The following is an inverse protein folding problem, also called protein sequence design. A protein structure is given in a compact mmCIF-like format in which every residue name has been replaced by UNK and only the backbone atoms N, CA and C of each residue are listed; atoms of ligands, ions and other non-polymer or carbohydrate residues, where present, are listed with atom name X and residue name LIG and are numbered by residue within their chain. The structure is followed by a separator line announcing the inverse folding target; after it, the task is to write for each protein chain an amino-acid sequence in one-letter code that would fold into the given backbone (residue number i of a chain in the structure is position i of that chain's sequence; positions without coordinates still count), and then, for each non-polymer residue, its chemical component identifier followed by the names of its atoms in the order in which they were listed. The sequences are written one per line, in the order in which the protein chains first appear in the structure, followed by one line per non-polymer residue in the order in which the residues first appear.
data_IF_882927233164
#
_entry.id   IF_882927233164
#
_cell.length_a   1.000
_cell.length_b   1.000
_cell.length_c   1.000
_cell.angle_alpha   90.00
_cell.angle_beta   90.00
_cell.angle_gamma   90.00
#
_symmetry.space_group_name_H-M   'P 1'
#
loop_
_entity.id
_entity.type
_entity.pdbx_description
1 polymer ?
#
# COMPACT_ATOMS: atom_id res chain seq x y z
N UNK A 1 -3.62 16.42 -19.58
CA UNK A 1 -3.32 16.89 -18.58
C UNK A 1 -2.63 16.21 -17.39
N UNK A 2 -1.76 14.51 -17.36
CA UNK A 2 -1.74 13.43 -16.88
C UNK A 2 -1.34 14.11 -15.30
N UNK A 3 -2.47 14.06 -14.11
CA UNK A 3 -2.78 14.01 -12.97
C UNK A 3 -1.54 13.58 -12.26
N UNK A 4 -1.58 12.03 -12.86
CA UNK A 4 -0.18 10.89 -12.10
C UNK A 4 0.98 11.26 -11.91
N UNK A 5 1.43 12.16 -13.03
CA UNK A 5 2.87 12.48 -12.65
C UNK A 5 2.98 13.82 -11.74
N UNK A 6 1.62 14.47 -11.33
CA UNK A 6 1.40 15.54 -10.06
C UNK A 6 1.75 15.15 -8.65
N UNK A 7 1.14 13.67 -8.85
CA UNK A 7 0.78 13.78 -7.32
C UNK A 7 2.31 12.92 -6.96
N UNK A 8 2.76 11.97 -7.65
CA UNK A 8 4.68 11.70 -7.35
C UNK A 8 5.76 12.37 -7.25
N UNK A 9 5.41 14.18 -8.49
CA UNK A 9 6.18 14.96 -8.59
C UNK A 9 6.28 15.81 -7.19
N UNK A 10 5.04 15.79 -6.32
CA UNK A 10 4.76 17.10 -5.41
C UNK A 10 5.64 16.09 -4.12
N UNK A 11 6.12 17.00 -3.68
CA UNK A 11 7.48 16.63 -2.35
C UNK A 11 6.38 16.21 -0.38
N UNK A 12 5.21 16.67 -0.86
CA UNK A 12 4.41 16.95 0.56
C UNK A 12 4.24 15.80 0.83
N UNK A 13 4.35 15.07 2.47
CA UNK A 13 4.47 13.86 3.30
C UNK A 13 3.34 13.03 2.80
N UNK A 14 3.86 11.15 2.41
CA UNK A 14 2.80 10.65 2.44
C UNK A 14 3.03 9.70 3.18
N UNK A 15 1.77 8.31 3.34
CA UNK A 15 2.14 7.60 4.47
C UNK A 15 3.50 6.65 3.84
N UNK A 16 3.37 6.79 2.57
CA UNK A 16 5.16 6.03 2.15
C UNK A 16 5.98 6.73 2.87
N UNK A 17 6.61 8.02 2.93
CA UNK A 17 7.68 8.72 3.32
C UNK A 17 7.56 8.84 4.61
N UNK A 18 6.37 8.82 5.32
CA UNK A 18 6.42 9.05 6.88
C UNK A 18 7.21 7.68 7.40
N UNK A 19 6.15 6.41 6.83
CA UNK A 19 7.25 5.13 7.02
C UNK A 19 8.59 4.97 7.15
N UNK A 20 9.19 5.63 6.35
CA UNK A 20 10.49 5.69 5.92
C UNK A 20 11.05 6.26 7.38
N UNK A 21 10.97 7.46 7.43
CA UNK A 21 11.31 8.41 8.21
C UNK A 21 10.86 7.72 9.83
N UNK A 22 10.07 6.79 10.03
CA UNK A 22 9.71 6.01 11.21
C UNK A 22 10.37 5.00 11.37
N UNK A 23 10.99 4.09 10.26
CA UNK A 23 11.76 2.95 10.08
C UNK A 23 13.47 3.62 10.14
N UNK A 24 14.26 4.58 9.27
CA UNK A 24 15.27 5.20 9.69
C UNK A 24 15.54 6.54 9.23
N UNK A 25 15.14 7.56 10.40
CA UNK A 25 15.17 9.12 9.97
C UNK A 25 16.21 9.43 9.25
N UNK A 26 17.85 8.96 9.24
CA UNK A 26 18.59 9.53 8.57
C UNK A 26 18.56 9.21 7.08
N UNK A 27 18.23 8.18 6.74
CA UNK A 27 17.94 7.63 5.70
C UNK A 27 17.02 8.10 4.51
N UNK A 28 16.07 7.77 5.46
CA UNK A 28 14.52 8.72 4.80
C UNK A 28 14.92 10.20 4.48
N UNK A 29 15.71 10.81 5.36
CA UNK A 29 16.14 12.24 5.15
C UNK A 29 16.97 12.16 3.64
N UNK A 30 18.04 11.63 3.29
CA UNK A 30 19.27 11.32 2.09
C UNK A 30 18.10 11.39 1.25
N UNK A 31 17.39 10.04 1.11
CA UNK A 31 16.29 9.91 0.18
C UNK A 31 15.50 10.94 -0.13
N UNK A 32 14.59 11.54 0.64
CA UNK A 32 13.65 12.42 0.56
C UNK A 32 14.73 13.76 -0.01
N UNK A 33 15.72 13.75 -0.13
CA UNK A 33 16.72 15.03 -0.47
C UNK A 33 17.37 14.27 -2.21
N UNK A 34 16.84 13.77 -2.03
CA UNK A 34 17.75 13.33 -3.58
C UNK A 34 19.17 12.57 -3.64
N UNK A 35 19.72 12.29 -2.18
CA UNK A 35 20.83 11.97 -2.24
C UNK A 35 20.99 10.94 -1.78
N UNK A 36 20.58 9.59 -1.61
CA UNK A 36 20.45 8.28 -1.54
C UNK A 36 19.56 7.77 -1.19
N UNK A 37 19.34 6.64 -2.62
CA UNK A 37 17.98 6.34 -2.85
C UNK A 37 17.70 5.09 -1.74
N UNK A 38 16.25 5.28 -1.82
CA UNK A 38 16.13 3.99 -0.61
C UNK A 38 16.33 2.75 -1.28
N UNK A 39 15.64 2.28 -2.25
CA UNK A 39 15.64 1.40 -3.15
C UNK A 39 16.71 1.10 -4.13
N UNK A 40 17.20 0.17 -4.06
CA UNK A 40 18.43 -0.49 -5.26
C UNK A 40 17.89 -1.25 -5.95
N UNK A 41 16.77 -2.33 -5.82
CA UNK A 41 16.43 -2.58 -6.39
C UNK A 41 14.81 -2.32 -6.80
N UNK A 42 14.36 -2.53 -7.71
CA UNK A 42 12.68 -2.05 -8.24
C UNK A 42 11.86 -2.86 -8.38
N UNK A 43 12.50 -4.34 -8.74
CA UNK A 43 11.80 -5.21 -9.46
C UNK A 43 10.66 -5.33 -8.88
N UNK A 44 10.45 -5.57 -7.79
CA UNK A 44 9.62 -6.13 -6.54
C UNK A 44 8.25 -4.85 -6.90
N UNK A 45 8.67 -3.37 -7.04
CA UNK A 45 7.99 -2.39 -6.83
C UNK A 45 7.70 -2.24 -8.76
N UNK A 46 8.14 -2.26 -9.36
CA UNK A 46 7.33 -2.18 -10.79
C UNK A 46 6.33 -3.72 -11.00
N UNK A 47 6.74 -4.38 -10.19
CA UNK A 47 6.11 -5.82 -10.64
C UNK A 47 4.39 -5.34 -9.95
N UNK A 48 4.47 -4.88 -8.43
CA UNK A 48 3.20 -4.11 -7.85
C UNK A 48 2.42 -3.33 -8.76
N UNK A 49 3.55 -2.51 -9.30
CA UNK A 49 2.90 -1.27 -10.24
C UNK A 49 2.21 -1.83 -11.24
N UNK A 50 2.71 -2.74 -12.02
CA UNK A 50 1.81 -3.17 -13.37
C UNK A 50 0.88 -3.91 -12.93
N UNK A 51 0.83 -4.46 -11.50
CA UNK A 51 -0.21 -5.04 -11.21
C UNK A 51 -1.81 -4.02 -10.86
N UNK A 52 -0.95 -3.36 -10.14
CA UNK A 52 -2.38 -2.24 -10.04
C UNK A 52 -2.63 -1.41 -11.24
N UNK A 53 -2.11 -0.96 -12.06
CA UNK A 53 -2.04 -0.40 -13.44
C UNK A 53 -3.17 -0.84 -14.43
N UNK A 54 -3.16 -2.40 -14.40
CA UNK A 54 -3.91 -3.46 -14.95
C UNK A 54 -5.26 -3.57 -13.89
N UNK A 55 -5.35 -3.47 -12.83
CA UNK A 55 -6.44 -3.33 -12.01
C UNK A 55 -7.30 -1.73 -12.32
N UNK A 56 -6.52 -0.57 -12.10
CA UNK A 56 -6.73 0.66 -12.52
C UNK A 56 -7.67 0.75 -13.71
N UNK A 57 -6.89 0.69 -14.54
CA UNK A 57 -7.53 0.16 -16.35
C UNK A 57 -8.76 -0.80 -16.15
N UNK A 58 -8.80 -1.76 -15.81
CA UNK A 58 -10.11 -2.88 -15.78
C UNK A 58 -10.97 -1.72 -15.12
N UNK A 59 -11.09 -1.33 -14.02
CA UNK A 59 -11.94 -0.31 -13.36
C UNK A 59 -12.36 0.82 -13.95
N UNK A 60 -11.41 1.33 -14.39
CA UNK A 60 -11.84 2.71 -15.25
C UNK A 60 -12.48 2.42 -16.53
N UNK A 61 -12.64 0.72 -17.16
CA UNK A 61 -13.51 0.65 -18.04
C UNK A 61 -14.57 0.31 -17.57
N UNK A 62 -14.72 -0.05 -16.28
CA UNK A 62 -15.75 -0.82 -15.47
C UNK A 62 -16.74 0.69 -14.70
N UNK A 63 -15.98 1.59 -14.43
CA UNK A 63 -17.02 2.75 -14.25
C UNK A 63 -16.92 4.15 -15.21
N UNK A 64 -16.99 3.29 -16.43
CA UNK A 64 -17.44 3.96 -17.39
C UNK A 64 -19.24 3.95 -17.59
N UNK A 65 -19.96 4.54 -17.79
CA UNK A 65 -21.47 4.14 -18.27
C UNK A 65 -21.73 4.16 -19.36
N UNK A 66 -20.81 4.65 -20.25
CA UNK A 66 -21.05 3.98 -21.97
C UNK A 66 -20.99 2.21 -22.16
N UNK A 67 -19.82 2.22 -21.69
CA UNK A 67 -19.21 0.26 -21.07
C UNK A 67 -20.62 -0.43 -20.96
N UNK A 68 -20.88 0.26 -20.03
CA UNK A 68 -21.37 -0.84 -18.90
C UNK A 68 -23.71 -0.51 -19.54
N UNK A 69 -23.82 0.56 -20.26
CA UNK A 69 -25.01 0.37 -21.02
C UNK A 69 -24.70 -0.77 -22.17
N UNK A 70 -23.76 -1.01 -23.27
CA UNK A 70 -23.42 -1.53 -23.81
C UNK A 70 -23.87 -2.82 -24.10
N UNK A 71 -23.88 -3.32 -22.94
CA UNK A 71 -23.60 -4.92 -22.35
C UNK A 71 -24.84 -5.64 -22.21
N UNK A 72 -26.14 -4.92 -22.20
CA UNK A 72 -27.95 -5.65 -22.17
C UNK A 72 -27.88 -6.76 -22.43
N UNK A 73 -27.73 -7.48 -21.43
CA UNK A 73 -28.05 -8.96 -20.96
C UNK A 73 -28.99 -9.05 -20.22
N UNK A 74 -30.05 -9.35 -20.55
CA UNK A 74 -31.39 -9.83 -19.54
C UNK A 74 -30.67 -11.02 -18.49
N UNK A 75 -29.64 -11.41 -18.01
CA UNK A 75 -29.30 -12.20 -17.36
C UNK A 75 -27.95 -11.69 -16.41
N UNK A 76 -27.95 -11.03 -15.21
CA UNK A 76 -26.82 -10.35 -14.54
C UNK A 76 -25.44 -11.13 -15.03
N UNK A 77 -25.73 -12.27 -14.08
CA UNK A 77 -24.57 -13.09 -14.18
C UNK A 77 -23.57 -12.79 -15.09
N UNK A 78 -24.14 -13.46 -16.57
CA UNK A 78 -23.22 -13.53 -17.75
C UNK A 78 -23.29 -12.48 -18.22
N UNK A 79 -23.72 -11.34 -18.01
CA UNK A 79 -23.57 -9.56 -18.18
C UNK A 79 -21.99 -8.97 -17.27
N UNK A 80 -22.48 -9.75 -15.42
CA UNK A 80 -21.34 -9.28 -15.11
C UNK A 80 -19.67 -9.54 -15.27
N UNK A 81 -19.57 -11.25 -16.06
CA UNK A 81 -18.73 -12.18 -16.50
C UNK A 81 -18.19 -11.19 -17.69
N UNK A 82 -19.06 -10.75 -18.84
CA UNK A 82 -18.55 -10.33 -19.74
C UNK A 82 -17.94 -9.09 -19.91
N UNK A 83 -18.41 -8.57 -18.82
CA UNK A 83 -17.79 -6.95 -18.63
C UNK A 83 -16.52 -6.99 -17.78
N UNK A 84 -16.64 -7.88 -17.47
CA UNK A 84 -15.08 -8.42 -16.68
C UNK A 84 -14.00 -8.67 -17.94
N UNK A 85 -14.51 -9.56 -18.73
CA UNK A 85 -13.63 -9.90 -19.94
C UNK A 85 -13.20 -8.87 -20.84
N UNK A 86 -14.21 -7.66 -21.05
CA UNK A 86 -13.89 -6.76 -21.87
C UNK A 86 -12.79 -5.54 -21.15
N UNK A 87 -13.25 -5.39 -19.57
CA UNK A 87 -12.71 -4.53 -18.83
C UNK A 87 -10.55 -5.17 -18.86
N UNK A 88 -10.35 -6.44 -18.78
CA UNK A 88 -9.29 -7.55 -18.93
C UNK A 88 -8.92 -6.83 -20.05
N UNK A 89 -9.26 -6.75 -20.95
CA UNK A 89 -9.28 -6.56 -22.43
C UNK A 89 -9.02 -5.06 -22.66
N UNK A 90 -9.37 -4.69 -22.31
CA UNK A 90 -9.01 -2.89 -22.23
C UNK A 90 -7.97 -2.36 -21.10
N UNK A 91 -7.37 -2.94 -20.31
CA UNK A 91 -6.16 -3.17 -19.28
C UNK A 91 -5.59 -3.23 -20.00
N UNK A 92 -4.90 -4.25 -20.95
CA UNK A 92 -4.01 -5.27 -21.46
C UNK A 92 -3.63 -4.37 -22.92
N UNK A 93 -4.60 -3.66 -23.30
CA UNK A 93 -4.44 -2.71 -24.44
C UNK A 93 -4.52 -1.45 -23.85
N UNK A 94 -4.48 -1.08 -22.68
CA UNK A 94 -3.96 0.49 -21.90
C UNK A 94 -2.66 0.27 -21.90
N UNK A 95 -2.44 -0.75 -21.08
CA UNK A 95 -0.63 -1.01 -20.81
C UNK A 95 0.07 -0.88 -21.72
N UNK A 96 -0.15 -1.63 -22.90
CA UNK A 96 1.19 -2.12 -23.78
C UNK A 96 2.03 -0.63 -24.27
N UNK A 97 1.28 -0.04 -24.51
CA UNK A 97 2.03 1.59 -24.77
C UNK A 97 2.98 1.42 -23.72
N UNK A 98 2.77 1.22 -22.48
CA UNK A 98 3.58 1.51 -21.56
C UNK A 98 4.56 0.77 -21.26
N UNK A 99 4.36 -0.78 -21.77
CA UNK A 99 5.61 -2.03 -22.07
C UNK A 99 6.50 -1.81 -22.14
N UNK A 100 7.05 -1.03 -23.44
CA UNK A 100 8.32 -0.49 -24.19
C UNK A 100 9.06 0.89 -22.90
N UNK A 101 8.26 1.02 -22.31
CA UNK A 101 9.12 2.13 -21.73
C UNK A 101 8.96 2.03 -19.86
N UNK A 102 8.00 2.67 -19.43
CA UNK A 102 7.62 2.28 -17.77
C UNK A 102 8.22 0.96 -17.03
N UNK A 103 7.54 -0.56 -17.82
CA UNK A 103 7.64 -1.71 -17.65
C UNK A 103 8.99 -2.38 -18.66
N UNK A 104 9.41 -1.74 -19.60
CA UNK A 104 10.44 -2.27 -19.76
C UNK A 104 11.40 -3.34 -19.42
N UNK A 105 11.64 -3.50 -17.85
CA UNK A 105 12.42 -4.10 -17.10
C UNK A 105 11.72 -5.51 -17.04
N UNK A 106 10.47 -5.22 -16.65
CA UNK A 106 9.39 -6.72 -16.69
C UNK A 106 9.49 -7.59 -17.55
N UNK A 107 10.17 -6.86 -19.17
CA UNK A 107 9.98 -7.92 -20.24
C UNK A 107 11.14 -8.16 -21.02
N UNK A 108 11.12 -9.47 -21.85
CA UNK A 108 12.52 -9.34 -22.95
C UNK A 108 12.61 -8.72 -23.73
N UNK A 109 13.92 -7.64 -23.80
CA UNK A 109 14.11 -7.16 -24.06
C UNK A 109 15.00 -7.74 -25.80
N UNK A 110 15.22 -9.35 -26.18
CA UNK A 110 15.79 -9.61 -26.95
C UNK A 110 15.65 -11.24 -27.22
N UNK A 111 15.50 -11.54 -28.35
CA UNK A 111 15.85 -13.22 -29.33
C UNK A 111 14.16 -13.40 -29.26
N UNK A 112 13.88 -14.82 -29.54
CA UNK A 112 12.18 -14.66 -29.65
C UNK A 112 11.23 -14.82 -28.68
N UNK A 113 11.76 -14.19 -27.45
CA UNK A 113 10.74 -13.98 -26.49
C UNK A 113 11.05 -12.11 -26.42
N UNK A 114 11.40 -11.82 -27.24
CA UNK A 114 11.74 -10.00 -26.99
C UNK A 114 9.97 -9.66 -26.88
N UNK A 115 9.72 -8.39 -26.37
CA UNK A 115 8.04 -8.41 -25.76
C UNK A 115 7.03 -8.60 -25.27
N UNK A 116 7.38 -10.16 -24.24
CA UNK A 116 7.18 -10.97 -23.93
C UNK A 116 7.51 -10.33 -22.14
N UNK A 117 7.25 -10.95 -21.29
CA UNK A 117 7.39 -10.95 -19.77
C UNK A 117 8.15 -11.61 -19.44
N UNK A 118 9.46 -11.54 -18.79
CA UNK A 118 9.98 -12.27 -18.28
C UNK A 118 9.53 -13.33 -17.56
N UNK A 119 10.25 -14.59 -17.05
CA UNK A 119 9.71 -15.67 -16.56
C UNK A 119 9.62 -15.69 -15.33
N UNK A 120 10.48 -14.40 -14.56
CA UNK A 120 10.16 -14.23 -13.02
C UNK A 120 9.14 -13.27 -12.84
N UNK A 121 8.75 -13.09 -13.84
CA UNK A 121 7.40 -11.81 -14.39
C UNK A 121 5.95 -12.60 -14.47
N UNK A 122 5.89 -13.30 -15.23
CA UNK A 122 4.28 -13.87 -15.38
C UNK A 122 3.68 -14.62 -14.62
N UNK A 123 3.77 -14.65 -13.27
CA UNK A 123 2.97 -14.57 -12.71
C UNK A 123 2.05 -13.21 -12.02
N UNK A 124 2.40 -12.44 -12.16
CA UNK A 124 1.53 -11.31 -12.28
C UNK A 124 0.62 -11.40 -12.86
N UNK A 125 -0.15 -12.01 -14.04
CA UNK A 125 -1.03 -12.20 -14.55
C UNK A 125 -1.91 -13.08 -14.04
N UNK A 126 -1.18 -14.03 -13.51
CA UNK A 126 -2.00 -15.08 -12.01
C UNK A 126 -2.89 -14.14 -10.81
N UNK A 127 -1.64 -13.34 -10.51
CA UNK A 127 -2.41 -12.65 -9.73
C UNK A 127 -2.96 -11.92 -9.90
N UNK A 128 -3.05 -11.37 -11.40
CA UNK A 128 -4.57 -10.18 -11.77
C UNK A 128 -5.72 -10.94 -11.53
N UNK A 129 -5.55 -12.13 -12.75
CA UNK A 129 -6.55 -12.98 -12.73
C UNK A 129 -7.75 -13.23 -11.20
N UNK A 130 -6.80 -14.06 -10.17
CA UNK A 130 -6.73 -14.26 -9.24
C UNK A 130 -8.51 -12.50 -8.62
N UNK A 131 -7.28 -11.80 -8.37
CA UNK A 131 -8.09 -10.25 -7.83
C UNK A 131 -9.05 -9.96 -8.44
N UNK A 132 -9.36 -9.77 -10.24
CA UNK A 132 -10.04 -9.08 -11.15
C UNK A 132 -11.57 -9.99 -10.98
N UNK A 133 -10.87 -11.66 -11.04
CA UNK A 133 -12.69 -12.05 -10.70
C UNK A 133 -12.93 -12.37 -9.01
N UNK A 134 -12.46 -11.66 -8.08
CA UNK A 134 -13.21 -12.35 -6.93
C UNK A 134 -14.25 -10.91 -6.62
N UNK A 135 -14.73 -11.64 -5.41
CA UNK A 135 -16.27 -11.33 -5.26
C UNK A 135 -16.09 -9.91 -4.73
N UNK A 136 -15.46 -9.17 -3.48
CA UNK A 136 -14.98 -7.73 -3.86
C UNK A 136 -15.15 -6.84 -5.11
N UNK A 137 -14.03 -7.21 -6.58
CA UNK A 137 -14.22 -6.91 -7.46
C UNK A 137 -15.52 -7.02 -8.22
N UNK A 138 -16.27 -7.93 -8.23
CA UNK A 138 -17.89 -8.09 -8.26
C UNK A 138 -18.36 -7.15 -7.97
N UNK A 139 -18.74 -7.29 -6.65
CA UNK A 139 -19.33 -6.38 -5.55
C UNK A 139 -19.35 -4.62 -6.18
N UNK A 140 -18.26 -4.57 -6.31
CA UNK A 140 -17.68 -2.92 -6.62
C UNK A 140 -18.60 -2.89 -8.17
N UNK A 141 -18.33 -3.56 -9.26
CA UNK A 141 -19.02 -3.81 -10.62
C UNK A 141 -20.11 -4.19 -10.16
N UNK A 142 -20.86 -4.66 -9.60
CA UNK A 142 -22.25 -4.63 -9.09
C UNK A 142 -22.96 -3.28 -8.68
N UNK A 143 -22.37 -2.60 -7.85
CA UNK A 143 -22.81 -1.58 -7.11
C UNK A 143 -22.65 -0.45 -8.46
N UNK A 144 -21.47 0.12 -8.75
CA UNK A 144 -21.14 0.62 -10.24
C UNK A 144 -22.40 0.51 -11.17
N UNK A 145 -22.96 -0.65 -11.24
CA UNK A 145 -24.16 -1.09 -12.55
C UNK A 145 -25.23 -0.41 -11.96
N UNK A 146 -25.54 -0.77 -10.46
CA UNK A 146 -26.74 -0.47 -9.95
C UNK A 146 -26.92 1.23 -9.56
N UNK A 147 -26.23 2.22 -9.82
CA UNK A 147 -26.01 3.52 -9.96
C UNK A 147 -26.33 4.08 -11.23
N UNK A 148 -25.76 3.11 -12.51
CA UNK A 148 -26.13 3.68 -13.84
C UNK A 148 -26.91 3.18 -14.42
N UNK A 149 -27.86 2.02 -13.91
CA UNK A 149 -29.06 1.55 -14.36
C UNK A 149 -30.45 2.21 -13.75
N UNK A 150 -30.04 2.04 -12.73
CA UNK A 150 -31.44 2.56 -11.98
C UNK A 150 -31.48 4.04 -12.09
N UNK A 151 -30.29 4.99 -12.77
CA UNK A 151 -30.62 6.62 -13.06
C UNK A 151 -30.76 7.04 -11.27
N UNK A 152 -30.12 6.27 -10.12
CA UNK A 152 -30.42 6.85 -8.47
C UNK A 152 -28.86 6.92 -8.52
N UNK A 153 -28.54 8.27 -8.41
CA UNK A 153 -27.15 8.73 -8.23
C UNK A 153 -27.06 8.60 -6.32
N UNK A 154 -26.91 7.06 -6.05
CA UNK A 154 -26.76 6.31 -4.51
C UNK A 154 -25.38 6.22 -4.50
N UNK A 155 -24.67 4.93 -5.90
CA UNK A 155 -23.01 4.51 -5.82
C UNK A 155 -22.57 5.75 -6.32
N UNK A 156 -21.20 6.65 -5.98
CA UNK A 156 -20.12 6.75 -6.77
C UNK A 156 -19.03 6.22 -6.30
N UNK A 157 -18.55 5.42 -7.84
CA UNK A 157 -17.16 4.79 -7.47
C UNK A 157 -15.76 5.72 -8.03
N UNK A 158 -14.68 5.76 -7.73
CA UNK A 158 -13.78 6.54 -7.49
C UNK A 158 -12.21 6.50 -7.52
N UNK A 159 -12.02 5.99 -8.55
CA UNK A 159 -10.42 5.28 -8.84
C UNK A 159 -9.34 6.12 -8.65
N UNK A 160 -8.34 5.80 -7.53
CA UNK A 160 -7.02 6.67 -7.94
C UNK A 160 -6.59 8.22 -7.90
N UNK A 161 -7.99 8.70 -6.66
CA UNK A 161 -8.17 10.02 -6.38
C UNK A 161 -7.29 10.35 -5.74
N UNK A 162 -6.01 11.54 -5.70
CA UNK A 162 -5.66 12.10 -4.85
C UNK A 162 -6.20 13.10 -3.66
N UNK A 163 -5.64 13.12 -2.57
CA UNK A 163 -6.30 13.76 -1.20
C UNK A 163 -5.25 14.39 -1.00
N UNK A 164 -5.12 15.38 0.15
CA UNK A 164 -4.59 16.40 0.98
C UNK A 164 -5.41 16.77 2.12
N UNK A 165 -4.67 17.21 3.12
CA UNK A 165 -4.78 17.49 4.88
C UNK A 165 -3.20 17.91 5.13
N UNK A 166 -4.22 18.94 6.48
CA UNK A 166 -2.84 19.11 7.27
C UNK A 166 -3.08 18.32 8.47
N UNK A 167 -1.84 17.99 9.37
CA UNK A 167 -2.36 18.08 11.06
C UNK A 167 -0.88 18.68 11.71
N UNK A 168 -1.12 19.25 12.89
CA UNK A 168 0.02 20.72 12.91
C UNK A 168 1.24 20.90 11.92
N UNK A 169 -0.14 22.24 11.34
CA UNK A 169 0.46 23.02 10.59
C UNK A 169 1.56 22.10 9.16
N UNK A 170 1.53 20.76 9.60
CA UNK A 170 2.44 20.15 8.20
C UNK A 170 0.80 19.26 7.10
N UNK A 171 1.54 19.45 6.03
CA UNK A 171 0.51 18.85 5.21
C UNK A 171 1.02 17.36 4.81
N UNK A 172 0.04 16.82 4.40
CA UNK A 172 0.20 15.33 3.90
C UNK A 172 -1.42 15.37 2.81
N UNK A 173 -0.55 13.96 1.56
CA UNK A 173 -1.36 13.64 1.12
C UNK A 173 -1.30 12.12 0.91
N UNK A 174 -2.47 11.83 0.14
CA UNK A 174 -2.97 10.40 -0.13
C UNK A 174 -3.18 9.87 -1.35
N UNK A 175 -3.19 8.61 -2.48
CA UNK A 175 -4.02 8.28 -2.98
C UNK A 175 -4.47 6.80 -2.90
N UNK A 176 -6.02 6.51 -2.91
CA UNK A 176 -6.97 5.70 -2.51
C UNK A 176 -6.69 4.94 -4.13
N UNK A 177 -6.49 3.45 -4.07
CA UNK A 177 -6.45 2.73 -5.69
C UNK A 177 -8.26 2.94 -6.16
N UNK A 178 -9.14 2.48 -5.16
CA UNK A 178 -10.49 2.95 -5.42
C UNK A 178 -11.12 2.64 -4.13
N UNK A 179 -12.00 3.36 -4.33
CA UNK A 179 -13.54 3.22 -3.05
C UNK A 179 -15.00 3.91 -3.43
N UNK A 180 -16.00 3.24 -2.67
CA UNK A 180 -16.95 2.83 -3.54
C UNK A 180 -17.70 3.77 -2.42
N UNK A 181 -18.18 5.17 -2.78
CA UNK A 181 -19.62 6.21 -1.52
C UNK A 181 -21.15 5.64 -2.15
N UNK A 182 -21.61 4.79 -0.82
CA UNK A 182 -22.71 4.85 -0.42
C UNK A 182 -23.37 6.41 0.19
N UNK A 183 -23.92 6.88 -0.85
CA UNK A 183 -24.73 8.56 -0.35
C UNK A 183 -25.92 8.23 0.41
N UNK A 184 -27.02 7.26 0.25
CA UNK A 184 -28.05 6.61 0.95
C UNK A 184 -27.85 6.32 2.06
N UNK A 185 -26.16 5.41 2.46
CA UNK A 185 -26.32 4.69 3.55
C UNK A 185 -25.14 5.61 4.37
N UNK A 186 -24.30 6.80 4.13
CA UNK A 186 -23.19 7.55 4.50
C UNK A 186 -22.46 6.40 4.74
N UNK A 187 -21.99 5.50 3.97
CA UNK A 187 -20.67 4.94 4.17
C UNK A 187 -19.85 4.74 2.72
N UNK A 188 -18.51 4.73 3.07
CA UNK A 188 -17.48 4.56 1.68
C UNK A 188 -16.92 3.01 2.45
N UNK A 189 -17.19 2.24 1.09
CA UNK A 189 -15.86 1.12 1.44
C UNK A 189 -14.74 1.62 0.57
N UNK A 190 -13.57 1.75 1.11
CA UNK A 190 -12.40 1.75 0.60
C UNK A 190 -12.01 0.46 0.18
N UNK A 191 -11.18 0.30 -1.25
CA UNK A 191 -10.40 -1.16 -1.16
C UNK A 191 -8.67 -0.90 -2.13
N UNK A 192 -7.85 -1.24 -1.22
CA UNK A 192 -6.18 -1.48 -1.50
C UNK A 192 -6.02 -2.32 -1.70
N UNK A 193 -5.50 -2.79 -2.80
CA UNK A 193 -4.59 -3.91 -3.73
C UNK A 193 -3.65 -4.31 -3.35
N UNK A 194 -3.11 -5.40 -2.84
CA UNK A 194 -1.30 -5.49 -2.40
C UNK A 194 -1.17 -6.85 -2.91
N UNK A 195 0.49 -6.67 -3.07
CA UNK A 195 0.81 -8.19 -3.62
C UNK A 195 1.73 -8.37 -1.77
N UNK A 196 2.01 -9.40 -1.68
CA UNK A 196 2.56 -9.67 -0.54
C UNK A 196 3.25 -11.62 -0.76
N UNK A 197 4.19 -11.57 -0.29
CA UNK A 197 5.01 -12.56 0.12
C UNK A 197 4.24 -13.72 0.68
N UNK A 198 4.22 -14.58 0.64
CA UNK A 198 3.76 -15.78 1.58
C UNK A 198 3.83 -15.56 2.65
N UNK A 199 2.91 -15.68 3.97
CA UNK A 199 2.63 -15.56 4.95
C UNK A 199 1.23 -17.06 5.88
N UNK A 200 1.57 -17.66 6.91
CA UNK A 200 0.66 -18.07 7.59
C UNK A 200 -0.86 -18.05 7.36
N UNK A 201 -1.44 -18.64 6.77
CA UNK A 201 -3.19 -18.76 6.39
C UNK A 201 -3.34 -18.24 7.69
N UNK A 202 -3.52 -17.93 9.03
CA UNK A 202 -3.80 -17.44 9.97
C UNK A 202 -3.60 -15.88 9.79
N UNK A 203 -3.15 -15.42 9.19
CA UNK A 203 -3.00 -13.40 9.14
C UNK A 203 -1.52 -13.57 10.11
N UNK A 204 -0.71 -14.38 10.59
CA UNK A 204 0.43 -14.26 11.31
C UNK A 204 1.66 -14.53 10.35
N UNK A 205 2.72 -13.75 10.67
CA UNK A 205 4.01 -14.25 9.99
C UNK A 205 5.02 -13.49 11.18
N UNK A 206 6.31 -14.16 11.21
CA UNK A 206 7.56 -13.13 11.88
C UNK A 206 8.00 -12.34 10.68
N UNK A 207 8.18 -11.19 11.45
CA UNK A 207 8.35 -9.47 10.58
C UNK A 207 8.54 -8.81 11.99
N UNK A 208 9.58 -7.49 11.59
CA UNK A 208 9.77 -6.45 12.04
C UNK A 208 8.74 -5.75 12.25
N UNK A 209 9.03 -5.09 13.65
CA UNK A 209 8.13 -3.62 14.07
C UNK A 209 8.42 -2.82 13.79
N UNK A 210 7.83 -1.45 14.18
CA UNK A 210 8.07 -0.32 13.37
C UNK A 210 9.53 0.60 14.20
N UNK A 211 10.12 -0.19 15.47
CA UNK A 211 10.82 -0.03 16.38
C UNK A 211 12.13 -0.87 15.94
N UNK A 212 12.08 -2.32 15.01
CA UNK A 212 12.96 -3.36 14.92
C UNK A 212 13.02 -4.17 14.96
N UNK A 213 11.90 -4.84 16.23
CA UNK A 213 11.95 -5.55 16.88
C UNK A 213 11.30 -7.02 16.14
N UNK A 214 11.96 -8.15 15.83
CA UNK A 214 11.68 -9.45 15.34
C UNK A 214 10.84 -10.12 16.06
N UNK A 215 9.64 -10.16 15.80
CA UNK A 215 8.61 -11.01 16.68
C UNK A 215 7.54 -11.40 15.21
N UNK A 216 6.56 -12.22 15.82
CA UNK A 216 5.43 -13.31 15.19
C UNK A 216 4.28 -12.21 15.81
N UNK A 217 3.72 -11.75 14.62
CA UNK A 217 2.67 -10.98 14.87
C UNK A 217 1.90 -10.79 14.15
N UNK A 218 0.81 -10.07 13.85
CA UNK A 218 -0.28 -10.12 12.32
C UNK A 218 0.83 -9.13 11.91
N UNK A 219 0.38 -10.16 10.33
CA UNK A 219 1.21 -9.41 9.02
C UNK A 219 0.90 -8.24 8.33
N UNK A 220 -0.53 -7.56 8.64
CA UNK A 220 -0.63 -6.19 8.71
C UNK A 220 -0.04 -5.17 9.81
N UNK A 221 0.57 -5.74 10.92
CA UNK A 221 1.50 -4.43 11.33
C UNK A 221 2.86 -4.77 11.48
N UNK A 222 3.04 -5.61 10.32
CA UNK A 222 4.78 -5.80 10.09
C UNK A 222 5.07 -4.30 9.56
N UNK A 223 6.42 -3.85 9.49
CA UNK A 223 7.13 -2.49 9.16
C UNK A 223 6.85 -2.49 7.80
N UNK A 224 6.72 -3.56 6.74
CA UNK A 224 6.96 -3.55 5.23
C UNK A 224 5.74 -3.19 4.93
N UNK A 225 4.46 -3.43 5.85
CA UNK A 225 2.97 -3.52 5.54
C UNK A 225 2.52 -1.87 6.64
N UNK A 226 2.17 -2.06 7.13
CA UNK A 226 1.91 -1.10 8.40
C UNK A 226 0.26 -0.54 7.64
N UNK A 227 -0.62 -1.55 7.84
CA UNK A 227 -1.83 -1.54 6.97
C UNK A 227 -2.61 -0.62 7.54
N UNK A 228 -2.36 -0.87 9.26
CA UNK A 228 -3.47 0.01 9.74
C UNK A 228 -2.62 1.50 9.78
N UNK A 229 -2.05 1.73 9.53
CA UNK A 229 -1.62 3.58 9.34
C UNK A 229 -2.07 3.94 7.92
N UNK A 230 -1.67 3.16 6.92
CA UNK A 230 -2.18 3.35 5.67
C UNK A 230 -3.94 3.70 5.89
N UNK A 231 -4.96 2.95 6.46
CA UNK A 231 -6.28 2.91 6.56
C UNK A 231 -6.42 4.13 7.47
N UNK A 232 -5.91 4.15 8.39
CA UNK A 232 -6.04 5.59 9.32
C UNK A 232 -5.62 6.57 8.61
N UNK A 233 -4.80 6.67 7.57
CA UNK A 233 -4.34 8.10 7.18
C UNK A 233 -5.55 8.59 6.14
N UNK A 234 -6.10 7.50 5.10
CA UNK A 234 -7.03 7.56 3.93
C UNK A 234 -8.09 7.82 4.59
N UNK A 235 -8.41 6.95 6.16
CA UNK A 235 -9.82 7.69 6.79
C UNK A 235 -9.77 8.94 6.84
N UNK A 236 -8.71 9.22 7.53
CA UNK A 236 -8.55 10.74 7.96
C UNK A 236 -9.16 11.82 7.07
N UNK A 237 -8.46 11.35 5.63
CA UNK A 237 -8.13 11.76 4.16
C UNK A 237 -9.62 12.06 3.61
N UNK A 238 -10.26 10.95 3.87
CA UNK A 238 -11.85 11.07 3.06
C UNK A 238 -12.94 11.87 4.25
N UNK A 239 -12.60 12.24 5.43
CA UNK A 239 -13.31 12.69 6.54
C UNK A 239 -12.97 14.16 6.21
N UNK A 240 -11.59 14.46 5.86
CA UNK A 240 -11.18 15.88 5.64
C UNK A 240 -11.45 16.49 4.38
N UNK A 241 -11.97 15.55 3.77
CA UNK A 241 -12.32 16.11 2.39
C UNK A 241 -13.98 15.95 1.64
N UNK A 242 -14.32 16.19 2.92
CA UNK A 242 -16.33 16.36 2.39
C UNK A 242 -16.72 15.10 3.23
N UNK A 243 -16.62 13.83 3.72
CA UNK A 243 -17.13 12.92 4.21
C UNK A 243 -17.15 13.01 5.48
N UNK A 244 -17.19 14.04 6.44
CA UNK A 244 -17.07 13.96 7.62
C UNK A 244 -17.81 13.22 8.65
N UNK A 245 -18.99 13.07 7.83
CA UNK A 245 -20.53 12.39 8.56
C UNK A 245 -20.97 11.17 8.20
N UNK A 246 -19.77 10.50 6.86
CA UNK A 246 -19.87 9.03 6.89
C UNK A 246 -19.02 8.21 7.67
N UNK A 247 -19.74 6.92 7.77
CA UNK A 247 -18.78 5.61 7.77
C UNK A 247 -17.93 5.44 7.09
N UNK A 248 -16.91 4.78 7.59
CA UNK A 248 -15.57 3.91 6.29
C UNK A 248 -14.89 2.94 6.80
N UNK A 249 -15.31 1.97 5.58
CA UNK A 249 -15.25 0.55 5.68
C UNK A 249 -13.40 0.79 4.80
N UNK A 250 -12.50 -0.15 5.64
CA UNK A 250 -11.62 -0.08 4.85
C UNK A 250 -10.90 -2.13 4.72
N UNK A 251 -10.99 -1.87 3.21
CA UNK A 251 -10.34 -3.19 2.92
C UNK A 251 -9.13 -3.19 2.15
N UNK A 252 -8.03 -4.14 2.49
CA UNK A 252 -6.95 -4.63 1.64
C UNK A 252 -7.58 -5.90 1.01
N UNK A 253 -7.29 -6.47 -0.61
CA UNK A 253 -7.35 -7.41 -1.37
C UNK A 253 -6.13 -7.46 -1.96
N UNK A 254 -5.68 -8.70 -0.61
CA UNK A 254 -4.03 -9.23 -0.73
C UNK A 254 -3.69 -10.29 -1.66
N UNK A 255 -3.29 -10.45 -2.44
CA UNK A 255 -2.69 -11.71 -3.20
C UNK A 255 -1.28 -12.13 -3.09
N UNK A 256 -1.63 -13.36 -2.65
CA UNK A 256 0.03 -13.86 -2.19
C UNK A 256 0.92 -14.47 -3.33
N UNK A 257 2.45 -14.29 -3.42
CA UNK A 257 3.48 -14.59 -4.51
C UNK A 257 3.44 -16.24 -4.29
N UNK A 258 2.72 -17.07 -3.96
CA UNK A 258 3.12 -18.50 -4.10
C UNK A 258 2.54 -18.82 -5.44
N UNK A 259 2.73 -19.95 -5.39
CA UNK A 259 3.02 -20.96 -6.81
C UNK A 259 1.02 -21.24 -7.47
N UNK A 260 0.39 -21.20 -6.13
CA UNK A 260 -0.74 -20.98 -6.33
C UNK A 260 -1.29 -19.48 -5.57
N UNK A 261 -1.73 -18.47 -6.15
CA UNK A 261 -1.89 -17.52 -5.38
C UNK A 261 -2.93 -17.36 -4.81
N UNK A 262 -2.88 -16.82 -3.38
CA UNK A 262 -3.64 -16.97 -2.18
C UNK A 262 -4.58 -15.61 -2.51
N UNK A 263 -5.92 -15.52 -2.00
CA UNK A 263 -6.60 -14.23 -2.21
C UNK A 263 -6.71 -14.35 -0.34
N UNK A 264 -6.16 -13.21 0.21
CA UNK A 264 -6.86 -12.72 1.39
C UNK A 264 -7.39 -11.61 1.42
N UNK A 265 -8.69 -11.61 2.00
CA UNK A 265 -9.30 -10.19 2.34
C UNK A 265 -9.31 -9.73 3.67
N UNK A 266 -8.67 -8.34 4.14
CA UNK A 266 -8.53 -7.88 5.25
C UNK A 266 -9.83 -6.25 5.58
N UNK A 267 -10.47 -6.85 6.69
CA UNK A 267 -10.88 -5.84 7.43
C UNK A 267 -10.08 -5.08 7.82
N UNK A 268 -9.60 -3.75 8.61
CA UNK A 268 -9.21 -3.24 9.74
C UNK A 268 -10.39 -2.55 9.95
N UNK A 269 -10.55 -2.60 11.73
CA UNK A 269 -11.91 -1.97 12.31
C UNK A 269 -10.77 -0.80 12.82
N UNK A 270 -12.12 0.16 13.19
CA UNK A 270 -11.63 1.44 13.77
C UNK A 270 -10.47 1.81 14.76
N UNK A 271 -10.22 0.70 15.55
CA UNK A 271 -9.49 0.98 16.79
C UNK A 271 -8.03 0.65 15.96
N UNK A 272 -7.84 -0.36 15.30
CA UNK A 272 -6.44 -0.19 14.65
C UNK A 272 -6.14 1.02 13.16
N UNK A 273 -7.41 1.54 13.37
CA UNK A 273 -7.37 2.45 12.21
C UNK A 273 -6.95 3.95 13.33
N UNK A 274 -7.41 4.02 14.02
CA UNK A 274 -7.02 5.01 15.26
C UNK A 274 -5.64 5.07 15.33
N UNK A 275 -5.10 4.26 15.83
CA UNK A 275 -3.53 4.09 16.66
C UNK A 275 -3.25 3.84 15.68
N UNK A 276 -3.13 3.61 14.08
CA UNK A 276 -2.38 3.69 12.92
C UNK A 276 -2.24 5.22 13.01
N UNK A 277 -3.70 5.93 12.68
CA UNK A 277 -3.66 7.19 12.58
C UNK A 277 -2.55 8.32 13.32
N UNK A 278 -2.36 7.74 14.72
CA UNK A 278 -2.45 8.54 15.38
C UNK A 278 -0.57 8.61 15.66
N UNK A 279 -0.14 6.57 15.12
CA UNK A 279 1.57 7.20 14.89
C UNK A 279 1.86 7.62 13.56
N UNK A 280 1.00 7.77 12.53
CA UNK A 280 1.44 8.55 11.50
C UNK A 280 1.77 10.07 11.35
N UNK A 281 0.81 10.51 12.53
CA UNK A 281 0.67 12.21 12.78
C UNK A 281 1.91 12.21 14.29
N UNK A 282 2.37 11.31 14.69
CA UNK A 282 3.49 11.36 15.57
C UNK A 282 4.65 11.85 14.74
N UNK A 283 4.71 10.74 13.86
CA UNK A 283 5.43 10.41 12.85
C UNK A 283 6.21 11.34 11.16
N UNK A 284 4.97 12.20 11.53
CA UNK A 284 4.38 13.35 10.17
C UNK A 284 5.14 14.80 10.60
N UNK A 285 5.15 14.98 12.57
CA UNK A 285 5.52 15.82 12.79
C UNK A 285 7.31 15.66 12.89
N UNK A 286 7.41 14.44 13.55
CA UNK A 286 8.78 14.39 13.28
C UNK A 286 9.72 14.38 12.05
N UNK A 287 9.15 13.91 10.89
CA UNK A 287 9.59 13.89 9.43
C UNK A 287 9.99 15.70 8.77
N UNK A 288 8.61 16.26 9.35
CA UNK A 288 8.73 17.29 9.04
C UNK A 288 10.09 17.95 9.68
N UNK A 289 9.92 17.70 11.05
CA UNK A 289 10.85 18.21 12.06
C UNK A 289 12.74 18.46 11.67
N UNK A 290 12.94 16.58 10.86
CA UNK A 290 13.90 16.51 10.20
C UNK A 290 14.28 17.04 8.99
N UNK A 291 13.33 17.38 7.78
CA UNK A 291 13.40 18.01 6.71
C UNK A 291 13.68 19.36 6.89
N UNK A 292 12.69 20.06 8.26
CA UNK A 292 13.47 21.57 8.09
C UNK A 292 14.54 21.93 8.93
N UNK A 293 15.37 20.82 9.49
CA UNK A 293 16.23 20.92 9.84
C UNK A 293 15.85 21.46 12.22
N UNK A 294 15.11 21.27 12.00
CA UNK A 294 14.54 21.51 13.43
C UNK A 294 14.84 20.24 14.34
N UNK A 295 15.02 19.00 14.34
CA UNK A 295 15.90 18.54 14.67
C UNK A 295 16.57 17.62 14.29
N UNK A 296 17.89 16.42 14.72
CA UNK A 296 18.61 16.31 13.93
C UNK A 296 18.35 14.69 13.46
N UNK A 297 18.09 14.47 12.51
CA UNK A 297 17.63 12.86 12.07
C UNK A 297 19.02 11.69 12.33
N UNK A 298 18.40 11.19 13.75
CA UNK A 298 19.48 9.88 13.62
C UNK A 298 19.60 9.01 12.69
N UNK A 299 21.07 8.56 12.85
CA UNK A 299 21.25 8.13 12.04
C UNK A 299 21.45 6.21 12.92
N UNK A 300 20.39 5.23 12.21
CA UNK A 300 20.02 3.87 12.82
C UNK A 300 21.08 2.97 11.94
N UNK A 301 22.15 2.33 12.90
CA UNK A 301 22.87 1.01 12.59
C UNK A 301 22.25 -0.13 11.61
N UNK A 302 21.84 -0.22 10.74
CA UNK A 302 20.71 -1.16 9.95
C UNK A 302 21.02 -2.01 9.33
N UNK A 303 22.72 -1.73 9.20
CA UNK A 303 23.42 -2.45 8.21
C UNK A 303 23.20 -2.14 6.78
N UNK A 304 22.28 -1.05 6.47
CA UNK A 304 22.23 -0.76 5.10
C UNK A 304 23.06 -0.10 4.49
N UNK A 305 23.14 -0.37 2.88
CA UNK A 305 24.23 0.30 1.85
C UNK A 305 24.11 2.01 2.65
N UNK A 306 23.44 2.34 2.89
CA UNK A 306 23.40 3.49 3.58
C UNK A 306 23.89 3.94 4.71
N UNK A 307 24.04 3.39 5.93
CA UNK A 307 24.75 3.12 7.20
C UNK A 307 26.81 2.74 6.90
N UNK A 308 26.59 1.51 6.12
CA UNK A 308 27.85 1.19 5.62
C UNK A 308 28.31 2.49 5.00
N UNK A 309 28.04 3.18 3.72
CA UNK A 309 28.61 3.74 3.27
C UNK A 309 28.96 5.05 4.15
N UNK A 310 27.89 5.51 5.18
CA UNK A 310 28.33 6.42 6.29
C UNK A 310 29.83 6.07 7.38
N UNK A 311 29.61 5.20 7.72
CA UNK A 311 30.29 4.59 8.86
C UNK A 311 32.12 3.49 7.67
N UNK A 312 32.27 3.42 6.87
CA UNK A 312 32.97 2.95 6.04
C UNK A 312 34.43 3.48 6.60
N UNK A 313 34.52 4.90 7.12
CA UNK A 313 35.65 5.79 6.84
C UNK A 313 36.04 5.62 8.68
N UNK A 314 35.66 4.92 9.50
CA UNK A 314 35.53 4.73 11.05
C UNK A 314 36.63 3.51 11.60
N UNK A 315 36.34 2.31 10.75
CA UNK A 315 36.71 1.20 10.78
C UNK A 315 36.33 0.82 11.92
N UNK A 316 35.83 -0.32 11.67
CA UNK A 316 34.82 -1.33 12.98
C UNK A 316 35.93 -1.41 14.28
N UNK A 317 36.22 -1.50 15.38
CA UNK A 317 36.68 -1.44 16.18
C UNK A 317 36.16 -2.45 17.09
N UNK A 318 36.62 -3.97 16.89
CA UNK A 318 36.84 -5.04 17.46
C UNK A 318 36.80 -4.87 19.11
N UNK A 319 36.29 -5.02 19.74
CA UNK A 319 36.82 -4.54 21.61
C UNK A 319 35.96 -6.59 21.53
N UNK A 320 37.39 -6.75 22.18
CA UNK A 320 37.32 -8.23 22.66
C UNK A 320 37.58 -8.28 23.81
N UNK A 321 36.59 -7.66 24.85
CA UNK A 321 36.37 -8.08 26.20
C UNK A 321 35.06 -8.42 26.32
N UNK A 322 34.67 -9.87 27.00
CA UNK A 322 33.16 -9.95 27.18
C UNK A 322 33.24 -9.34 28.90
N UNK A 323 32.11 -7.87 28.48
CA UNK A 323 31.83 -7.24 29.78
C UNK A 323 31.61 -8.38 30.90
N UNK A 324 31.54 -7.81 32.13
CA UNK A 324 31.40 -8.94 33.44
C UNK A 324 29.67 -8.52 33.07
N UNK A 325 28.93 -9.49 33.00
CA UNK A 325 27.59 -9.15 32.61
C UNK A 325 27.01 -10.30 31.71
N UNK A 326 27.60 -10.92 31.02
CA UNK A 326 27.14 -11.64 29.55
C UNK A 326 26.31 -12.97 30.42
N UNK A 327 25.11 -12.64 30.38
CA UNK A 327 23.82 -13.34 31.27
C UNK A 327 23.21 -13.13 31.90
N UNK A 328 22.79 -11.59 32.54
CA UNK A 328 22.03 -10.71 33.07
C UNK A 328 21.09 -9.91 33.02
N UNK A 329 21.06 -9.69 31.46
CA UNK A 329 19.50 -8.82 30.77
C UNK A 329 18.65 -9.47 30.14
N UNK A 330 18.21 -10.37 31.29
CA UNK A 330 16.97 -11.06 30.51
C UNK A 330 15.80 -10.81 31.36
N UNK A 331 15.96 -10.25 32.77
CA UNK A 331 15.06 -9.61 33.54
C UNK A 331 14.57 -8.04 33.53
N UNK A 332 14.59 -7.21 32.27
CA UNK A 332 14.06 -5.50 32.55
C UNK A 332 14.41 -4.95 31.18
N UNK A 333 13.59 -6.38 30.56
CA UNK A 333 12.59 -6.13 29.01
C UNK A 333 11.54 -6.13 29.07
N UNK A 334 10.69 -5.42 30.55
CA UNK A 334 9.23 -6.05 30.90
C UNK A 334 8.88 -4.79 30.47
N UNK A 335 9.54 -3.32 30.33
CA UNK A 335 8.75 -1.89 30.82
C UNK A 335 8.18 -1.15 29.09
N UNK A 336 8.87 -1.44 28.44
CA UNK A 336 8.54 -1.29 26.96
C UNK A 336 7.65 -2.02 25.96
N UNK A 337 7.26 -3.51 27.17
CA UNK A 337 6.29 -4.13 26.16
C UNK A 337 4.93 -3.55 26.31
N UNK A 338 4.38 -3.29 27.32
CA UNK A 338 3.57 -3.10 27.77
C UNK A 338 2.40 -2.56 26.76
N UNK A 339 3.18 -1.17 26.20
CA UNK A 339 1.88 -0.43 25.28
C UNK A 339 1.50 -1.53 24.00
N UNK A 340 2.62 -2.18 23.07
CA UNK A 340 2.26 -2.89 21.83
C UNK A 340 2.02 -4.25 22.28
N UNK A 341 2.23 -4.92 23.22
CA UNK A 341 1.74 -6.57 23.91
C UNK A 341 0.58 -6.41 24.43
N UNK A 342 -0.02 -4.81 24.81
CA UNK A 342 -1.36 -4.42 25.87
C UNK A 342 -2.13 -4.24 24.67
N UNK A 343 -2.02 -3.68 24.08
CA UNK A 343 -2.75 -3.59 22.84
C UNK A 343 -3.20 -4.40 22.05
N UNK A 344 -2.33 -5.86 21.77
CA UNK A 344 -2.51 -7.13 21.26
C UNK A 344 -2.93 -8.23 22.26
N UNK A 345 -2.97 -7.67 23.43
CA UNK A 345 -3.49 -9.03 23.66
C UNK A 345 -5.46 -7.98 24.19
N UNK A 346 -6.37 -7.28 23.84
CA UNK A 346 -7.04 -7.10 23.88
C UNK A 346 -8.10 -7.22 22.43
N UNK A 347 -7.59 -7.40 21.46
CA UNK A 347 -8.06 -8.45 20.20
C UNK A 347 -8.04 -9.73 20.17
N UNK A 348 -8.38 -10.48 21.33
CA UNK A 348 -8.55 -11.64 21.35
C UNK A 348 -10.40 -11.95 21.39
#
# INVERSE_FOLDING_TARGET
MNLDNEYYEDKTLSVSSVRLFAQNPKRALANYLGEFPWFDDNNALLQGRYFHDLLEFSMEYINNEENVKLTKEKDSSIWVDNLLEKAKQYAFDKIKPLEENEYSDLFSSKGKTKGQLKATNKPILEWFNVVINSNPVKEIIMQTMISQVTNQERFEVLIEQPFKSSYDNVEYKGKLDIYVVDKQEKVIHAYDYKTAKSYDPSGWAWGDDIFGKHRYMPVEWTVEKLFPWQAGVYRQLLLDNGYHDYTIDYHYIVVTKEKTPRLDIFTIDDQSMDIGYKQFCKWLVKANNYINGIEEAPLIADGSAYYNTLTQKEGNKLVSHPEEGWGQDQENAEDDNEELAGMLGKLA
#
